data_IF_543209511653
#
_entry.id   IF_543209511653
#
_cell.length_a   1.000
_cell.length_b   1.000
_cell.length_c   1.000
_cell.angle_alpha   90.00
_cell.angle_beta   90.00
_cell.angle_gamma   90.00
#
_symmetry.space_group_name_H-M   'P 1'
#
loop_
_entity.id
_entity.type
_entity.pdbx_description
1 polymer ?
#
# COMPACT_ATOMS: atom_id res chain seq x y z
N UNK A 1 -3.81 14.32 -12.14
CA UNK A 1 -3.41 13.32 -12.11
C UNK A 1 -3.81 12.99 -10.69
N UNK A 2 -4.74 11.90 -10.10
CA UNK A 2 -5.53 11.63 -9.18
C UNK A 2 -4.65 11.17 -7.80
N UNK A 3 -4.70 11.57 -6.88
CA UNK A 3 -3.14 11.29 -5.35
C UNK A 3 -3.91 9.39 -5.40
N UNK A 4 -2.63 8.55 -5.20
CA UNK A 4 -3.22 7.25 -5.02
C UNK A 4 -4.41 7.09 -3.66
N UNK A 5 -4.84 8.19 -2.68
CA UNK A 5 -5.38 7.82 -1.85
C UNK A 5 -6.92 8.48 -2.28
N UNK A 6 -7.02 8.85 -3.42
CA UNK A 6 -8.34 9.33 -4.01
C UNK A 6 -8.90 8.41 -4.97
N UNK A 7 -8.41 7.20 -4.99
CA UNK A 7 -8.64 6.22 -5.75
C UNK A 7 -9.07 4.91 -4.93
N UNK A 8 -9.05 4.90 -3.49
CA UNK A 8 -8.97 4.20 -2.59
C UNK A 8 -8.01 3.58 -1.78
N UNK A 9 -6.83 3.27 -2.09
CA UNK A 9 -5.28 3.07 -1.80
C UNK A 9 -5.22 3.85 -0.55
N UNK A 10 -5.21 3.07 0.77
CA UNK A 10 -5.01 3.27 2.19
C UNK A 10 -3.57 3.77 2.24
N UNK A 11 -3.33 5.10 2.74
CA UNK A 11 -2.07 5.83 2.96
C UNK A 11 -1.97 6.15 4.00
N UNK A 12 -0.72 5.70 4.79
CA UNK A 12 -0.39 5.99 6.43
C UNK A 12 1.19 6.93 6.42
N UNK A 13 0.77 8.05 6.88
CA UNK A 13 1.89 9.23 6.84
C UNK A 13 2.94 9.04 8.32
N UNK A 14 3.86 9.14 8.28
CA UNK A 14 4.51 9.22 10.07
C UNK A 14 4.25 11.16 10.14
N UNK A 15 3.58 11.53 10.87
CA UNK A 15 3.16 12.88 11.21
C UNK A 15 4.03 13.82 12.40
N UNK A 16 4.62 12.64 12.88
CA UNK A 16 5.76 13.43 14.06
C UNK A 16 6.93 14.24 12.75
N UNK A 17 7.00 14.63 12.43
CA UNK A 17 7.21 15.87 11.84
C UNK A 17 7.87 17.16 12.53
N UNK A 18 7.10 17.33 13.84
CA UNK A 18 7.02 18.76 14.22
C UNK A 18 8.44 18.42 15.40
N UNK A 19 9.08 17.75 15.37
CA UNK A 19 10.02 17.75 16.75
C UNK A 19 11.54 17.14 15.76
N UNK A 20 11.56 17.58 14.60
CA UNK A 20 12.61 17.05 13.67
C UNK A 20 13.42 15.76 13.45
N UNK A 21 13.44 15.16 14.14
CA UNK A 21 14.58 13.89 14.73
C UNK A 21 14.38 12.71 13.28
N UNK A 22 13.14 12.52 13.23
CA UNK A 22 13.09 10.92 12.45
C UNK A 22 11.89 11.00 11.32
N UNK A 23 12.59 10.35 9.77
CA UNK A 23 12.18 10.65 8.76
C UNK A 23 11.90 9.13 8.00
N UNK A 24 10.76 8.81 7.37
CA UNK A 24 11.03 7.40 6.46
C UNK A 24 11.56 7.53 6.06
N UNK A 25 12.62 6.40 6.09
CA UNK A 25 13.99 6.61 4.70
C UNK A 25 13.79 5.46 3.86
N UNK A 26 12.66 4.24 4.32
CA UNK A 26 13.03 2.89 3.81
C UNK A 26 12.67 3.21 2.81
N UNK A 27 12.96 2.46 1.75
CA UNK A 27 12.52 1.92 -0.14
C UNK A 27 12.39 0.98 -0.23
N UNK A 28 11.50 0.54 0.41
CA UNK A 28 10.73 -1.22 -0.04
C UNK A 28 9.58 -1.70 -0.70
N UNK A 29 9.32 -2.67 -1.31
CA UNK A 29 7.85 -3.20 -1.62
C UNK A 29 7.75 -4.63 -1.37
N UNK A 30 6.50 -4.64 -0.93
CA UNK A 30 6.24 -6.53 -0.34
C UNK A 30 4.87 -6.66 -1.34
N UNK A 31 5.42 -7.52 -2.49
CA UNK A 31 4.22 -8.06 -3.09
C UNK A 31 3.56 -9.26 -2.93
N UNK A 32 2.33 -9.49 -2.28
CA UNK A 32 1.57 -10.83 -1.53
C UNK A 32 2.40 -11.57 -0.76
N UNK A 33 3.06 -10.89 -0.19
CA UNK A 33 3.70 -11.11 1.29
C UNK A 33 4.77 -12.37 0.41
N UNK A 34 5.49 -11.86 -0.80
CA UNK A 34 6.26 -13.43 -1.09
C UNK A 34 7.30 -12.50 -1.86
N UNK A 35 7.27 -11.79 -2.72
CA UNK A 35 8.06 -10.70 -2.83
C UNK A 35 8.72 -9.06 -2.43
N UNK A 36 9.77 -9.52 -2.61
CA UNK A 36 10.48 -8.10 -1.68
C UNK A 36 11.22 -7.63 -2.86
N UNK A 37 11.29 -6.41 -3.43
CA UNK A 37 11.99 -5.26 -3.81
C UNK A 37 12.85 -4.73 -2.58
N UNK A 38 14.07 -3.94 -2.68
CA UNK A 38 14.48 -3.11 -1.67
C UNK A 38 15.63 -2.54 -2.46
N UNK A 39 16.05 -1.83 -1.83
CA UNK A 39 17.44 -0.74 -1.99
C UNK A 39 17.30 0.70 -1.93
N UNK A 40 18.76 1.29 -2.90
CA UNK A 40 19.00 2.89 -2.40
C UNK A 40 17.88 3.60 -3.49
N UNK A 41 17.31 3.04 -4.47
CA UNK A 41 16.42 3.90 -5.24
C UNK A 41 15.16 4.33 -4.52
N UNK A 42 15.05 5.48 -4.89
CA UNK A 42 13.93 6.47 -4.38
C UNK A 42 12.74 5.99 -5.62
N UNK A 43 11.55 6.19 -5.56
CA UNK A 43 10.55 5.68 -6.59
C UNK A 43 10.40 7.31 -7.06
N UNK A 44 11.45 7.68 -7.97
CA UNK A 44 11.19 8.66 -8.41
C UNK A 44 11.42 8.58 -10.22
N UNK A 45 11.16 9.54 -11.28
CA UNK A 45 11.64 9.22 -12.16
C UNK A 45 13.02 9.77 -12.34
N UNK A 46 13.81 10.30 -12.09
CA UNK A 46 15.18 10.74 -11.65
C UNK A 46 16.24 9.95 -11.26
N UNK A 47 15.51 9.32 -10.04
CA UNK A 47 16.21 8.05 -9.39
C UNK A 47 16.12 6.85 -10.47
N UNK A 48 15.40 6.71 -11.11
CA UNK A 48 15.39 5.97 -12.19
C UNK A 48 16.31 5.85 -13.41
N UNK A 49 16.39 6.99 -14.07
CA UNK A 49 16.93 7.69 -15.26
C UNK A 49 18.47 7.79 -14.70
N UNK A 50 18.55 8.54 -13.53
CA UNK A 50 19.85 9.52 -13.60
C UNK A 50 20.60 9.29 -12.64
N UNK A 51 20.24 8.76 -11.59
CA UNK A 51 20.61 8.42 -9.95
C UNK A 51 21.79 6.89 -10.45
N UNK A 52 22.95 6.46 -9.81
CA UNK A 52 23.37 5.10 -9.51
C UNK A 52 22.63 4.71 -8.39
N UNK A 53 21.72 3.76 -8.43
CA UNK A 53 21.01 3.39 -7.58
C UNK A 53 21.06 1.67 -7.68
N UNK A 54 20.54 0.78 -6.53
CA UNK A 54 20.70 -0.49 -6.55
C UNK A 54 19.43 -0.66 -6.06
N UNK A 55 19.05 -1.83 -7.09
CA UNK A 55 17.54 -2.67 -6.71
C UNK A 55 17.69 -4.14 -6.21
N UNK A 56 17.45 -4.71 -5.20
CA UNK A 56 17.45 -6.05 -4.76
C UNK A 56 16.25 -6.41 -4.76
N UNK A 57 16.01 -7.69 -5.54
CA UNK A 57 14.38 -8.81 -5.49
C UNK A 57 14.82 -10.17 -5.11
N UNK A 58 13.77 -10.40 -4.35
CA UNK A 58 14.24 -11.41 -3.61
C UNK A 58 12.72 -12.02 -3.20
N UNK A 59 12.50 -13.49 -3.58
CA UNK A 59 11.44 -14.16 -3.13
C UNK A 59 11.65 -15.34 -1.89
N UNK A 60 13.17 -15.23 -1.53
CA UNK A 60 13.61 -16.01 -0.42
C UNK A 60 12.64 -15.41 1.30
N UNK A 61 11.88 -16.18 1.62
CA UNK A 61 11.04 -15.89 2.47
C UNK A 61 11.53 -15.84 4.02
N UNK A 62 12.76 -16.11 4.06
CA UNK A 62 13.90 -15.46 5.12
C UNK A 62 14.15 -14.23 5.45
N UNK A 63 14.17 -13.57 4.14
CA UNK A 63 14.10 -12.08 3.75
C UNK A 63 13.31 -10.95 4.08
N UNK A 64 11.31 -11.89 3.31
CA UNK A 64 10.69 -10.90 3.67
C UNK A 64 9.86 -11.04 4.54
N UNK A 65 9.69 -11.70 5.17
CA UNK A 65 9.24 -11.78 6.22
C UNK A 65 9.48 -10.37 7.12
N UNK A 66 11.04 -10.71 7.49
CA UNK A 66 11.22 -9.11 8.98
C UNK A 66 10.99 -8.17 7.84
N UNK A 67 10.80 -7.73 6.83
CA UNK A 67 10.40 -6.68 6.03
C UNK A 67 8.81 -6.52 6.39
N UNK A 68 8.27 -7.70 5.77
CA UNK A 68 6.83 -7.62 6.24
C UNK A 68 6.23 -7.26 7.42
N UNK A 69 6.63 -7.69 8.68
CA UNK A 69 6.83 -7.51 10.21
C UNK A 69 7.06 -5.94 10.37
N UNK A 70 7.81 -5.48 9.77
CA UNK A 70 8.23 -3.98 9.74
C UNK A 70 7.54 -3.26 9.17
N UNK A 71 6.53 -3.35 8.34
CA UNK A 71 5.67 -2.60 7.04
C UNK A 71 4.44 -2.57 7.97
N UNK A 72 4.02 -4.38 8.67
CA UNK A 72 2.58 -4.37 9.96
C UNK A 72 2.89 -3.27 11.34
N UNK A 73 4.06 -3.37 11.46
CA UNK A 73 4.84 -2.34 12.91
C UNK A 73 4.44 -0.88 12.40
N UNK A 74 5.22 -0.35 11.14
CA UNK A 74 4.89 0.59 10.90
C UNK A 74 3.27 1.37 10.35
N UNK A 75 2.92 0.25 9.79
CA UNK A 75 1.56 0.37 9.71
C UNK A 75 0.23 0.85 10.66
N UNK A 76 0.76 0.01 11.77
CA UNK A 76 0.09 0.08 13.34
C UNK A 76 0.33 1.35 13.84
N UNK A 77 1.73 1.91 14.00
CA UNK A 77 2.08 3.18 14.35
C UNK A 77 1.89 4.31 13.79
N UNK A 78 1.72 4.26 12.46
CA UNK A 78 0.90 5.86 11.62
C UNK A 78 -0.28 5.29 11.38
N UNK A 79 -1.00 4.53 12.70
CA UNK A 79 -2.80 4.31 11.53
C UNK A 79 -3.60 4.97 12.95
N UNK A 80 -3.18 5.90 13.71
CA UNK A 80 -3.85 6.29 15.14
C UNK A 80 -4.84 7.55 14.58
N UNK A 81 -5.86 7.51 13.51
CA UNK A 81 -6.76 8.56 13.06
C UNK A 81 -7.94 8.25 12.71
N UNK A 82 -9.04 8.60 13.07
CA UNK A 82 -10.51 7.93 13.35
C UNK A 82 -10.68 8.34 11.33
N UNK A 83 -10.95 6.93 11.30
CA UNK A 83 -11.66 6.71 9.64
C UNK A 83 -13.04 8.20 9.41
N UNK A 84 -12.91 9.35 8.71
CA UNK A 84 -14.10 9.70 8.31
C UNK A 84 -15.47 8.50 7.59
N UNK A 85 -16.68 8.59 8.58
CA UNK A 85 -17.36 7.62 8.16
C UNK A 85 -17.66 7.88 6.56
N UNK A 86 -17.39 6.42 5.91
CA UNK A 86 -18.24 7.15 4.81
C UNK A 86 -19.35 6.51 4.57
N UNK A 87 -20.09 5.87 6.03
CA UNK A 87 -21.11 5.49 6.09
C UNK A 87 -22.43 6.20 5.86
N UNK A 88 -22.18 7.21 5.03
CA UNK A 88 -23.96 7.32 4.49
C UNK A 88 -24.31 6.63 3.28
N UNK A 89 -24.47 5.56 3.65
CA UNK A 89 -25.85 4.75 3.20
C UNK A 89 -26.62 5.01 2.14
N UNK A 90 -26.35 5.63 0.85
CA UNK A 90 -27.55 5.30 0.48
C UNK A 90 -27.83 4.28 -0.14
N UNK A 91 -28.80 3.64 0.26
CA UNK A 91 -29.61 2.38 0.08
C UNK A 91 -29.85 2.60 -1.25
N UNK A 92 -29.44 1.43 -2.18
CA UNK A 92 -29.90 0.89 -3.63
C UNK A 92 -30.04 -0.46 -3.40
N UNK A 93 -31.15 -0.88 -3.98
CA UNK A 93 -31.68 -2.11 -3.67
C UNK A 93 -30.07 -3.36 -4.04
N UNK A 94 -30.08 -4.22 -3.23
CA UNK A 94 -29.88 -5.49 -3.79
C UNK A 94 -28.55 -6.10 -4.23
N UNK A 95 -27.19 -6.00 -3.42
CA UNK A 95 -26.14 -6.91 -2.92
C UNK A 95 -25.66 -7.24 -1.86
N UNK A 96 -26.09 -8.29 -1.53
CA UNK A 96 -25.21 -8.48 0.24
C UNK A 96 -23.99 -9.07 -0.22
N UNK A 97 -22.96 -8.08 -0.22
CA UNK A 97 -21.41 -8.66 -0.04
C UNK A 97 -20.82 -7.58 1.75
N UNK A 98 -20.76 -8.19 2.56
CA UNK A 98 -20.22 -8.07 3.65
C UNK A 98 -18.60 -7.64 3.63
N UNK A 99 -18.84 -6.26 3.87
CA UNK A 99 -16.93 -5.62 3.99
C UNK A 99 -16.52 -6.11 5.11
N UNK A 100 -15.37 -7.15 5.05
CA UNK A 100 -14.44 -6.69 5.84
C UNK A 100 -13.11 -6.07 5.60
N UNK A 101 -12.69 -5.38 5.77
CA UNK A 101 -11.24 -4.42 6.08
C UNK A 101 -10.53 -5.42 6.79
N UNK A 102 -8.90 -5.11 7.30
CA UNK A 102 -8.29 -4.66 6.03
C UNK A 102 -6.61 -5.69 5.71
N UNK A 103 -6.03 -5.08 4.63
CA UNK A 103 -5.25 -5.27 4.52
C UNK A 103 -4.66 -5.62 2.62
N UNK A 104 -3.40 -4.83 2.30
CA UNK A 104 -2.70 -5.56 1.36
C UNK A 104 -3.13 -4.84 -0.14
N UNK A 105 -2.39 -4.18 -0.44
CA UNK A 105 -2.66 -3.85 -2.04
C UNK A 105 -2.66 -5.08 -3.23
N UNK A 106 -3.76 -5.84 -3.16
CA UNK A 106 -3.93 -6.95 -4.46
C UNK A 106 -4.55 -5.94 -5.66
N UNK A 107 -3.63 -5.89 -6.54
CA UNK A 107 -4.16 -6.20 -7.71
C UNK A 107 -4.53 -7.29 -7.75
N UNK A 108 -5.84 -8.15 -7.94
CA UNK A 108 -6.14 -8.77 -8.23
C UNK A 108 -7.20 -8.65 -9.79
N UNK A 109 -6.30 -8.84 -10.38
CA UNK A 109 -7.25 -8.67 -11.51
C UNK A 109 -7.89 -10.03 -11.82
N UNK A 110 -9.02 -9.97 -11.62
CA UNK A 110 -10.23 -11.18 -11.94
C UNK A 110 -10.46 -10.63 -13.13
N UNK A 111 -10.70 -11.73 -13.95
CA UNK A 111 -11.15 -11.64 -15.54
C UNK A 111 -12.91 -11.49 -15.13
N UNK A 112 -13.32 -10.45 -15.46
CA UNK A 112 -14.67 -10.43 -14.92
C UNK A 112 -15.40 -10.97 -16.80
N UNK A 113 -15.62 -12.40 -16.72
CA UNK A 113 -16.51 -13.22 -17.57
C UNK A 113 -17.92 -13.36 -17.22
N UNK A 114 -18.49 -11.60 -17.59
CA UNK A 114 -19.92 -11.29 -17.46
C UNK A 114 -19.90 -10.51 -18.56
N UNK A 115 -20.69 -10.93 -19.71
CA UNK A 115 -21.12 -10.38 -20.74
C UNK A 115 -21.95 -9.90 -20.28
N UNK A 116 -22.11 -8.30 -20.40
CA UNK A 116 -23.52 -7.56 -20.17
C UNK A 116 -23.77 -7.48 -21.66
N UNK A 117 -24.35 -8.08 -22.63
CA UNK A 117 -25.20 -7.32 -23.51
C UNK A 117 -26.45 -6.63 -23.12
N UNK A 118 -27.16 -5.68 -23.75
CA UNK A 118 -28.56 -5.27 -23.57
C UNK A 118 -29.47 -6.35 -23.91
#
# INVERSE_FOLDING_TARGET
MARVRDIGVAVRMNREAVTGTATLHHKFVIIDGRHLFMGSVSFTLLAVLQNREDIIESDILELVKPYQEQFNRLWELFGAEPQLDLTTSVEHSGCCCLALAPLTLLFQTHPCETLCYD
#
